data_IF_587669445684
#
_entry.id   IF_587669445684
#
_cell.length_a   1.000
_cell.length_b   1.000
_cell.length_c   1.000
_cell.angle_alpha   90.00
_cell.angle_beta   90.00
_cell.angle_gamma   90.00
#
_symmetry.space_group_name_H-M   'P 1'
#
loop_
_entity.id
_entity.type
_entity.pdbx_description
1 polymer ?
#
# COMPACT_ATOMS: atom_id res chain seq x y z
N UNK A 1 1.14 -1.19 6.02
CA UNK A 1 -0.45 -1.30 5.58
C UNK A 1 -0.02 -2.87 6.03
N UNK A 2 -0.71 -2.89 7.55
CA UNK A 2 -0.67 -3.67 8.46
C UNK A 2 -1.32 -5.00 7.00
N UNK A 3 -0.82 -6.19 7.67
CA UNK A 3 -1.62 -7.30 6.90
C UNK A 3 -2.76 -7.53 6.98
N UNK A 4 -3.52 -7.60 8.70
CA UNK A 4 -4.27 -7.96 8.75
C UNK A 4 -5.59 -6.78 8.52
N UNK A 5 -4.99 -5.66 7.88
CA UNK A 5 -6.36 -4.09 7.13
C UNK A 5 -6.39 -4.54 6.07
N UNK A 6 -5.51 -5.43 5.37
CA UNK A 6 -6.04 -6.01 3.57
C UNK A 6 -7.31 -6.59 3.96
N UNK A 7 -8.08 -5.94 2.94
CA UNK A 7 -9.36 -6.34 2.42
C UNK A 7 -9.36 -8.14 1.50
N UNK A 8 -8.29 -8.04 0.95
CA UNK A 8 -7.59 -8.86 0.02
C UNK A 8 -6.08 -8.87 0.11
N UNK A 9 -5.97 -10.13 0.31
CA UNK A 9 -4.46 -10.72 0.36
C UNK A 9 -4.19 -11.57 -1.52
N UNK A 10 -4.93 -11.56 -2.43
CA UNK A 10 -4.84 -12.75 -3.41
C UNK A 10 -4.12 -11.64 -4.53
N UNK A 11 -3.61 -10.79 -4.01
CA UNK A 11 -3.50 -9.84 -5.76
C UNK A 11 -2.46 -9.74 -6.11
N UNK A 12 -1.38 -10.52 -5.70
CA UNK A 12 -0.02 -10.99 -6.38
C UNK A 12 0.08 -12.04 -7.05
N UNK A 13 0.72 -12.44 -8.38
CA UNK A 13 0.93 -13.42 -8.81
C UNK A 13 1.95 -14.41 -8.00
N UNK A 14 1.45 -15.44 -8.09
CA UNK A 14 2.68 -17.08 -7.76
C UNK A 14 4.25 -16.63 -7.97
N UNK A 15 4.72 -15.85 -8.88
CA UNK A 15 6.43 -15.23 -9.22
C UNK A 15 6.50 -14.47 -8.41
N UNK A 16 5.11 -13.03 -8.22
CA UNK A 16 5.32 -12.04 -7.34
C UNK A 16 5.59 -12.73 -6.13
N UNK A 17 4.64 -13.35 -5.76
CA UNK A 17 4.85 -14.00 -4.33
C UNK A 17 6.15 -14.53 -4.01
N UNK A 18 6.55 -15.40 -4.78
CA UNK A 18 8.21 -16.34 -4.80
C UNK A 18 8.65 -15.22 -4.21
N UNK A 19 9.01 -13.78 -5.28
CA UNK A 19 9.68 -12.74 -5.39
C UNK A 19 9.59 -12.41 -3.87
N UNK A 20 8.77 -12.08 -3.45
CA UNK A 20 8.78 -11.13 -2.11
C UNK A 20 9.25 -12.44 -0.64
N UNK A 21 8.37 -13.66 -1.02
CA UNK A 21 9.22 -14.98 0.09
C UNK A 21 10.27 -14.66 -0.01
N UNK A 22 11.28 -14.79 -0.98
CA UNK A 22 12.64 -14.84 -1.49
C UNK A 22 13.25 -13.74 -0.51
N UNK A 23 12.81 -12.29 -0.71
CA UNK A 23 13.40 -11.00 -0.29
C UNK A 23 13.03 -11.17 1.57
N UNK A 24 12.41 -12.18 1.70
CA UNK A 24 12.05 -12.01 3.51
C UNK A 24 13.10 -12.63 3.73
N UNK A 25 14.27 -13.73 3.27
CA UNK A 25 14.76 -14.40 3.69
C UNK A 25 16.15 -13.52 3.32
N UNK A 26 16.90 -13.00 2.14
CA UNK A 26 17.96 -12.49 1.92
C UNK A 26 18.06 -10.90 2.66
N UNK A 27 18.99 -10.31 3.13
CA UNK A 27 19.23 -9.17 2.83
C UNK A 27 19.20 -7.81 1.97
N UNK A 28 19.11 -8.29 1.03
CA UNK A 28 18.96 -7.48 -0.19
C UNK A 28 17.59 -7.85 -1.12
N UNK A 29 16.55 -6.75 -0.12
CA UNK A 29 15.04 -7.22 -0.87
C UNK A 29 14.84 -6.02 -1.79
N UNK A 30 14.95 -6.87 -2.98
CA UNK A 30 14.39 -6.09 -3.73
C UNK A 30 13.08 -5.72 -4.00
N UNK A 31 12.22 -6.56 -3.99
CA UNK A 31 10.63 -6.14 -4.11
C UNK A 31 10.03 -6.32 -5.33
N UNK A 32 8.50 -6.31 -5.09
CA UNK A 32 8.10 -6.33 -6.36
C UNK A 32 7.85 -5.32 -7.44
N UNK A 33 8.22 -4.48 -8.20
CA UNK A 33 7.69 -3.28 -8.91
C UNK A 33 6.18 -3.02 -9.09
N UNK A 34 6.01 -2.01 -9.02
CA UNK A 34 4.89 -1.61 -9.16
C UNK A 34 4.63 -0.30 -9.93
N UNK A 35 3.52 0.10 -10.56
CA UNK A 35 2.71 1.89 -10.76
C UNK A 35 2.29 2.13 -9.67
N UNK A 36 1.96 3.15 -9.00
CA UNK A 36 1.01 3.92 -8.03
C UNK A 36 0.36 4.60 -9.24
N UNK A 37 -1.08 4.87 -9.33
CA UNK A 37 -1.71 5.90 -10.15
C UNK A 37 -2.63 7.34 -8.77
N UNK A 38 -2.12 8.44 -9.01
CA UNK A 38 -2.66 9.05 -7.91
C UNK A 38 -3.92 9.91 -8.59
N UNK A 39 -4.97 10.47 -7.28
CA UNK A 39 -6.45 11.08 -7.91
C UNK A 39 -6.18 11.94 -9.43
N UNK A 40 -5.18 12.47 -9.98
CA UNK A 40 -4.84 13.25 -10.43
C UNK A 40 -4.28 12.29 -12.16
N UNK A 41 -3.99 11.21 -11.75
CA UNK A 41 -3.94 10.40 -12.51
C UNK A 41 -2.32 10.35 -12.86
N UNK A 42 -1.61 11.05 -12.33
CA UNK A 42 -0.05 10.86 -11.90
C UNK A 42 0.65 9.45 -11.98
N UNK A 43 1.27 8.93 -12.38
CA UNK A 43 1.67 7.88 -12.53
C UNK A 43 3.65 7.80 -11.77
N UNK A 44 3.64 7.28 -10.79
CA UNK A 44 4.85 7.05 -9.78
C UNK A 44 5.23 5.65 -10.12
N UNK A 45 6.86 5.60 -10.20
CA UNK A 45 7.59 3.57 -10.04
C UNK A 45 7.37 3.99 -8.75
N UNK A 46 6.97 2.60 -8.23
CA UNK A 46 7.01 2.12 -6.51
C UNK A 46 7.30 0.47 -6.12
N UNK A 47 8.31 0.45 -5.08
CA UNK A 47 8.49 -1.23 -4.93
C UNK A 47 7.66 -1.90 -3.68
N UNK A 48 6.65 -2.47 -3.94
CA UNK A 48 6.13 -3.24 -3.12
C UNK A 48 6.95 -4.26 -2.13
N UNK A 49 7.03 -4.16 -0.97
CA UNK A 49 8.03 -4.99 -0.30
C UNK A 49 7.12 -5.71 1.27
N UNK A 50 7.68 -6.76 1.62
CA UNK A 50 6.73 -7.35 2.92
C UNK A 50 8.07 -7.55 4.28
N UNK A 51 7.22 -6.87 5.00
CA UNK A 51 8.79 -6.85 5.85
C UNK A 51 7.90 -7.60 7.36
N UNK A 52 8.58 -8.14 8.18
CA UNK A 52 7.94 -8.54 9.53
C UNK A 52 8.32 -7.91 10.92
N UNK A 53 7.29 -7.38 10.93
CA UNK A 53 7.68 -6.62 12.24
C UNK A 53 7.29 -7.54 14.05
N UNK A 54 8.42 -7.96 14.11
CA UNK A 54 8.39 -8.56 15.49
C UNK A 54 8.12 -7.76 16.63
N UNK A 55 7.88 -8.75 17.61
CA UNK A 55 6.90 -8.53 18.86
C UNK A 55 7.86 -8.89 19.47
N UNK A 56 7.77 -8.05 20.75
CA UNK A 56 7.79 -8.52 22.18
C UNK A 56 8.03 -9.86 22.31
N UNK A 57 6.23 -9.90 22.37
CA UNK A 57 5.64 -11.35 22.88
C UNK A 57 5.51 -12.38 22.00
N UNK A 58 6.54 -12.69 21.33
CA UNK A 58 7.05 -13.43 20.25
C UNK A 58 6.45 -13.83 18.71
N UNK A 59 4.84 -13.27 18.37
CA UNK A 59 4.76 -13.95 17.24
C UNK A 59 4.49 -12.08 16.35
N UNK A 60 5.20 -12.39 15.43
CA UNK A 60 5.75 -10.83 14.63
C UNK A 60 4.11 -10.76 14.14
N UNK A 61 4.16 -9.55 13.42
CA UNK A 61 2.96 -9.37 12.66
C UNK A 61 3.63 -9.11 10.74
N UNK A 62 2.81 -9.48 9.89
CA UNK A 62 3.64 -8.96 8.85
C UNK A 62 2.96 -7.38 7.98
N UNK A 63 3.92 -6.67 7.38
CA UNK A 63 3.19 -5.77 6.62
C UNK A 63 3.45 -5.71 5.46
N UNK A 64 2.69 -5.02 4.20
CA UNK A 64 3.40 -4.38 3.09
C UNK A 64 3.88 -2.96 3.70
N UNK A 65 5.09 -2.61 2.77
CA UNK A 65 5.25 -0.95 2.10
C UNK A 65 5.64 -0.66 0.81
N UNK A 66 4.94 0.36 0.80
CA UNK A 66 5.64 1.11 -0.72
C UNK A 66 6.67 1.48 -0.54
N UNK A 67 7.93 1.15 -1.19
CA UNK A 67 9.01 2.31 -1.11
C UNK A 67 9.36 2.68 -2.60
N UNK A 68 10.50 2.97 -2.51
CA UNK A 68 11.39 4.03 -3.84
C UNK A 68 11.14 5.05 -4.42
N UNK A 69 9.92 5.38 -4.10
CA UNK A 69 9.08 6.50 -4.87
C UNK A 69 7.51 6.96 -4.16
N UNK A 70 7.53 6.36 -2.92
CA UNK A 70 6.92 6.68 -1.82
C UNK A 70 6.68 8.30 -1.13
N UNK A 71 7.95 8.74 -1.63
CA UNK A 71 8.15 9.97 -0.82
C UNK A 71 7.72 11.00 -1.89
N UNK A 72 7.87 10.59 -3.21
CA UNK A 72 7.57 11.66 -4.47
C UNK A 72 5.97 11.81 -4.29
N UNK A 73 5.23 10.24 -4.02
CA UNK A 73 3.91 10.39 -4.07
C UNK A 73 3.16 11.34 -2.73
N UNK A 74 4.23 11.18 -1.48
CA UNK A 74 3.83 11.80 -0.37
C UNK A 74 3.86 13.18 -0.67
N UNK A 75 4.54 13.76 -1.70
CA UNK A 75 5.07 15.12 -1.77
C UNK A 75 4.22 16.09 -2.62
N UNK A 76 3.51 14.76 -3.75
CA UNK A 76 3.21 15.44 -5.17
C UNK A 76 1.52 15.63 -4.01
N UNK A 77 0.86 14.37 -3.91
CA UNK A 77 -0.55 14.39 -3.07
C UNK A 77 -0.51 15.54 -1.62
N UNK A 78 0.37 16.35 -1.14
CA UNK A 78 0.55 16.79 -0.13
C UNK A 78 -0.19 16.26 1.14
N UNK A 79 0.33 14.64 1.44
CA UNK A 79 0.11 13.98 2.51
C UNK A 79 1.07 14.07 3.49
N UNK A 80 0.38 13.93 4.64
CA UNK A 80 1.14 14.61 6.25
C UNK A 80 0.95 12.78 6.93
N UNK A 81 1.89 13.40 8.38
CA UNK A 81 1.72 12.01 9.49
C UNK A 81 0.27 12.00 9.59
N UNK A 82 -0.45 11.28 10.17
CA UNK A 82 -1.66 10.82 10.46
C UNK A 82 -2.90 10.74 9.45
N UNK A 83 -2.19 11.33 7.78
CA UNK A 83 -3.50 11.28 6.96
C UNK A 83 -3.58 9.95 7.05
N UNK A 84 -5.03 9.93 6.59
CA UNK A 84 -5.63 8.55 6.24
C UNK A 84 -5.62 8.37 4.37
N UNK A 85 -5.06 7.35 3.91
CA UNK A 85 -5.31 7.02 2.41
C UNK A 85 -5.56 5.49 2.06
N UNK A 86 -6.65 5.20 1.70
CA UNK A 86 -6.59 3.96 0.57
C UNK A 86 -5.95 3.42 -0.17
N UNK A 87 -5.58 2.49 -0.81
CA UNK A 87 -4.78 2.08 -1.86
C UNK A 87 -5.29 0.65 -2.12
N UNK A 88 -5.44 0.46 -3.10
CA UNK A 88 -6.43 -0.38 -4.31
C UNK A 88 -5.23 -0.81 -4.82
N UNK A 89 -5.18 -2.11 -5.16
CA UNK A 89 -3.94 -3.18 -6.39
C UNK A 89 -5.54 -3.47 -7.32
N UNK A 90 -4.49 -3.22 -8.34
CA UNK A 90 -5.15 -3.75 -10.09
C UNK A 90 -4.01 -4.12 -10.66
N UNK A 91 -4.44 -4.79 -12.20
CA UNK A 91 -3.68 -5.10 -12.84
C UNK A 91 -4.21 -4.52 -13.95
N UNK A 92 -2.75 -3.63 -14.75
CA UNK A 92 -2.76 -3.18 -15.89
C UNK A 92 -1.77 -4.11 -17.25
N UNK A 93 -2.11 -4.55 -18.18
CA UNK A 93 -1.57 -5.55 -18.52
C UNK A 93 -0.51 -6.52 -18.29
N UNK A 94 -1.43 -7.17 -17.15
CA UNK A 94 -0.38 -8.26 -16.04
C UNK A 94 0.22 -7.65 -15.06
N UNK A 95 0.50 -5.77 -15.72
CA UNK A 95 1.61 -5.59 -14.38
C UNK A 95 0.41 -4.80 -13.02
N UNK A 96 1.48 -5.32 -12.28
CA UNK A 96 1.01 -5.08 -10.79
C UNK A 96 0.95 -2.84 -10.40
N UNK A 97 -0.18 -2.84 -10.40
CA UNK A 97 -0.78 -1.46 -10.07
C UNK A 97 -1.30 -1.03 -8.78
N UNK A 98 -1.17 -0.26 -8.11
CA UNK A 98 -1.82 0.49 -7.31
C UNK A 98 -2.24 2.24 -7.62
N UNK A 99 -3.95 1.85 -6.70
CA UNK A 99 -4.22 3.59 -7.11
C UNK A 99 -4.45 3.86 -5.68
N UNK A 100 -3.72 5.13 -5.30
CA UNK A 100 -4.31 6.25 -4.44
C UNK A 100 -5.55 6.53 -4.28
N UNK A 101 -6.25 6.50 -3.07
CA UNK A 101 -7.90 6.57 -3.03
C UNK A 101 -7.71 8.07 -1.27
N UNK A 102 -8.13 9.17 -1.50
CA UNK A 102 -7.66 10.01 -0.25
C UNK A 102 -8.80 9.15 0.15
N UNK A 103 -8.48 8.93 1.84
CA UNK A 103 -9.27 8.74 2.78
C UNK A 103 -10.72 9.58 2.58
N UNK A 104 -12.09 8.88 2.17
CA UNK A 104 -13.13 10.07 2.33
C UNK A 104 -13.67 10.40 3.86
N UNK A 105 -13.07 11.87 4.17
CA UNK A 105 -14.10 12.28 5.08
C UNK A 105 -15.31 11.60 5.74
N UNK A 106 -14.85 10.69 6.40
CA UNK A 106 -16.37 9.88 6.98
C UNK A 106 -16.80 11.70 7.51
N UNK A 107 -17.83 12.03 6.80
CA UNK A 107 -18.81 13.14 7.20
C UNK A 107 -19.25 12.79 8.57
N UNK A 108 -19.04 13.00 9.70
CA UNK A 108 -20.03 13.00 10.65
C UNK A 108 -20.62 14.03 10.67
N UNK A 109 -21.40 14.23 9.38
CA UNK A 109 -22.99 14.80 9.25
C UNK A 109 -23.79 14.04 10.02
N UNK A 110 -24.06 14.00 11.31
CA UNK A 110 -25.29 13.83 11.94
C UNK A 110 -26.32 14.93 10.87
N UNK A 111 -26.62 14.93 10.44
CA UNK A 111 -27.53 15.99 9.69
C UNK A 111 -28.66 15.84 10.30
N UNK A 112 -28.59 16.78 11.56
CA UNK A 112 -29.68 17.95 12.45
C UNK A 112 -29.97 18.69 10.31
N UNK A 113 -30.90 18.18 10.45
CA UNK A 113 -31.55 19.33 9.59
C UNK A 113 -33.29 19.13 9.68
N UNK A 114 -33.96 19.29 10.64
CA UNK A 114 -35.43 19.04 11.06
C UNK A 114 -35.72 20.20 9.55
N UNK A 115 -36.20 19.74 8.64
CA UNK A 115 -37.47 20.28 7.76
C UNK A 115 -38.73 19.22 6.83
#
# INVERSE_FOLDING_TARGET
MPFNHLIRNDFLTPVESQIIEEDIKNDNKTGVGAILVDQMSKKYGVMLKRWEMKKETGRGSWNYSLTCGWNDVVKANGLKANDYVSVWSFRCRGVLCFALVPAMEQSSSSLALCI
#
